data_IF_761508375924
#
_entry.id   IF_761508375924
#
_cell.length_a   1.000
_cell.length_b   1.000
_cell.length_c   1.000
_cell.angle_alpha   90.00
_cell.angle_beta   90.00
_cell.angle_gamma   90.00
#
_symmetry.space_group_name_H-M   'P 1'
#
loop_
_entity.id
_entity.type
_entity.pdbx_description
1 polymer ?
#
# COMPACT_ATOMS: atom_id res chain seq x y z
N UNK A 1 17.57 25.00 23.56
CA UNK A 1 17.86 26.01 23.03
C UNK A 1 17.27 27.12 23.89
N UNK A 2 17.68 28.26 24.13
CA UNK A 2 16.79 29.54 24.97
C UNK A 2 15.73 30.22 24.07
N UNK A 3 15.05 30.34 24.68
CA UNK A 3 13.84 31.25 23.90
C UNK A 3 14.27 32.55 23.51
N UNK A 4 14.15 32.63 22.09
CA UNK A 4 14.73 33.90 21.40
C UNK A 4 13.68 34.88 21.95
N UNK A 5 14.17 36.75 22.34
CA UNK A 5 13.38 37.65 22.54
C UNK A 5 12.99 38.33 20.63
N UNK A 6 11.77 38.99 21.45
CA UNK A 6 10.86 39.12 20.17
C UNK A 6 11.61 39.92 19.02
N UNK A 7 12.79 40.85 19.44
CA UNK A 7 14.19 41.58 18.05
C UNK A 7 14.72 40.23 17.71
N UNK A 8 15.31 39.61 18.46
CA UNK A 8 16.22 38.15 17.97
C UNK A 8 15.42 37.28 16.84
N UNK A 9 14.29 37.08 17.16
CA UNK A 9 13.15 36.26 16.47
C UNK A 9 12.40 36.91 15.18
N UNK A 10 12.70 38.22 15.20
CA UNK A 10 12.59 39.17 13.72
C UNK A 10 14.09 39.23 12.87
N UNK A 11 14.80 39.21 13.45
CA UNK A 11 15.72 38.55 12.55
C UNK A 11 15.93 37.31 12.20
N UNK A 12 15.84 36.59 13.11
CA UNK A 12 16.20 35.32 12.76
C UNK A 12 14.73 34.32 12.25
N UNK A 13 14.14 35.24 11.74
CA UNK A 13 12.86 34.35 10.99
C UNK A 13 13.03 32.94 10.14
N UNK A 14 13.74 32.91 9.11
CA UNK A 14 14.52 31.68 8.51
C UNK A 14 14.95 30.78 8.98
N UNK A 15 15.82 30.95 10.04
CA UNK A 15 16.70 30.39 10.91
C UNK A 15 15.72 28.91 11.61
N UNK A 16 16.17 27.96 11.36
CA UNK A 16 15.34 27.31 12.32
C UNK A 16 16.38 25.65 12.24
N UNK A 17 16.93 25.43 13.38
CA UNK A 17 17.97 24.85 13.46
C UNK A 17 17.73 23.08 13.23
N UNK A 18 16.48 23.37 13.43
CA UNK A 18 15.46 21.69 13.86
C UNK A 18 15.21 21.57 12.62
N UNK A 19 14.55 22.18 12.09
CA UNK A 19 13.36 21.91 10.44
C UNK A 19 14.00 22.37 9.51
N UNK A 20 14.66 22.13 8.26
CA UNK A 20 15.37 22.56 7.18
C UNK A 20 14.03 22.51 6.21
N UNK A 21 13.96 23.31 5.24
CA UNK A 21 12.52 23.23 4.18
C UNK A 21 12.57 22.70 3.36
N UNK A 22 13.52 21.93 2.86
CA UNK A 22 14.10 20.76 1.87
C UNK A 22 13.66 19.68 2.68
N UNK A 23 13.97 19.19 4.00
CA UNK A 23 14.13 17.99 4.71
C UNK A 23 12.75 18.01 5.38
N UNK A 24 12.49 16.21 4.55
CA UNK A 24 11.68 15.66 5.09
C UNK A 24 11.68 15.07 6.57
N UNK A 25 12.32 15.12 7.40
CA UNK A 25 13.16 14.56 8.61
C UNK A 25 12.04 14.51 9.41
N UNK A 26 11.37 14.91 9.80
CA UNK A 26 10.35 15.27 11.10
C UNK A 26 9.11 14.38 10.43
N UNK A 27 8.67 14.27 9.18
CA UNK A 27 8.03 12.96 8.85
C UNK A 27 8.39 11.46 8.98
N UNK A 28 9.47 11.39 8.56
CA UNK A 28 9.85 10.45 8.98
C UNK A 28 10.59 9.80 10.09
N UNK A 29 10.66 10.57 10.92
CA UNK A 29 10.76 10.38 12.31
C UNK A 29 9.66 9.94 13.28
N UNK A 30 8.32 10.95 12.83
CA UNK A 30 7.23 10.32 13.03
C UNK A 30 6.69 8.90 12.66
N UNK A 31 6.84 8.83 11.15
CA UNK A 31 6.85 7.41 10.36
C UNK A 31 7.36 6.27 11.75
N UNK A 32 8.98 6.78 11.71
CA UNK A 32 9.68 5.34 12.25
C UNK A 32 9.44 5.26 13.93
N UNK A 33 8.51 6.33 14.81
CA UNK A 33 8.35 6.12 16.20
C UNK A 33 7.04 5.43 15.77
N UNK A 34 5.91 5.83 15.16
CA UNK A 34 4.66 4.96 15.32
C UNK A 34 5.07 3.71 14.63
N UNK A 35 5.59 3.39 13.45
CA UNK A 35 5.61 1.84 13.47
C UNK A 35 6.82 0.88 14.12
N UNK A 36 7.34 1.82 14.91
CA UNK A 36 9.00 0.84 15.25
C UNK A 36 10.02 0.87 14.56
N UNK A 37 9.92 1.31 13.43
CA UNK A 37 11.51 1.03 12.36
C UNK A 37 12.41 0.92 12.95
N UNK A 38 13.14 -0.31 12.76
CA UNK A 38 14.66 0.16 13.98
C UNK A 38 15.60 0.29 12.71
N UNK A 39 15.78 0.28 11.36
CA UNK A 39 16.59 1.37 10.64
C UNK A 39 16.49 1.73 9.75
N UNK A 40 16.74 3.00 10.16
CA UNK A 40 16.59 4.38 8.88
C UNK A 40 16.74 3.65 7.19
N UNK A 41 17.43 2.77 6.86
CA UNK A 41 17.98 2.08 5.70
C UNK A 41 16.58 1.58 5.27
N UNK A 42 15.38 0.78 5.96
CA UNK A 42 14.82 0.67 5.39
C UNK A 42 13.42 1.48 5.17
N UNK A 43 13.71 2.44 5.65
CA UNK A 43 12.65 3.96 5.29
C UNK A 43 13.09 4.27 3.94
N UNK A 44 14.49 4.16 3.33
CA UNK A 44 14.92 4.46 2.34
C UNK A 44 14.11 3.62 1.38
N UNK A 45 14.74 2.46 1.55
CA UNK A 45 14.41 1.25 0.93
C UNK A 45 12.66 1.49 0.73
N UNK A 46 11.60 1.53 1.48
CA UNK A 46 10.12 1.99 1.11
C UNK A 46 10.11 3.17 0.57
N UNK A 47 10.64 4.31 0.72
CA UNK A 47 10.40 5.59 -0.23
C UNK A 47 10.98 5.09 -1.37
N UNK A 48 11.88 4.26 -2.11
CA UNK A 48 12.37 3.99 -3.18
C UNK A 48 11.21 3.15 -4.05
N UNK A 49 10.67 2.20 -2.95
CA UNK A 49 9.47 1.40 -4.31
C UNK A 49 8.30 1.77 -3.81
N UNK A 50 8.21 3.11 -2.82
CA UNK A 50 6.38 4.01 -3.26
C UNK A 50 7.00 4.90 -4.55
N UNK A 51 8.17 5.50 -4.45
CA UNK A 51 8.36 6.71 -5.85
C UNK A 51 8.59 5.42 -7.26
N UNK A 52 9.08 4.74 -7.10
CA UNK A 52 9.11 3.60 -8.05
C UNK A 52 7.33 2.98 -8.67
N UNK A 53 6.57 2.68 -7.45
CA UNK A 53 4.93 2.49 -7.80
C UNK A 53 4.28 3.86 -8.37
N UNK A 54 4.77 5.00 -7.98
CA UNK A 54 4.33 5.89 -8.20
C UNK A 54 4.41 6.76 -9.94
N UNK A 55 6.15 6.25 -10.44
CA UNK A 55 6.46 6.49 -11.34
C UNK A 55 5.87 5.76 -12.65
N UNK A 56 5.68 4.75 -12.39
CA UNK A 56 4.70 3.75 -12.69
C UNK A 56 3.32 3.99 -13.24
N UNK A 57 2.85 4.53 -12.36
CA UNK A 57 1.36 4.76 -12.34
C UNK A 57 1.31 5.81 -12.94
N UNK A 58 2.12 7.20 -13.29
CA UNK A 58 2.36 8.54 -13.93
C UNK A 58 2.62 7.75 -15.39
N UNK A 59 3.01 6.94 -15.59
CA UNK A 59 3.55 6.63 -17.11
C UNK A 59 2.18 5.63 -17.42
N UNK A 60 1.67 4.69 -16.80
CA UNK A 60 0.23 4.37 -16.95
C UNK A 60 -0.61 4.79 -17.40
N UNK A 61 -0.81 6.24 -16.45
CA UNK A 61 -1.66 7.60 -16.66
C UNK A 61 -1.66 8.08 -17.83
N UNK A 62 -0.13 8.83 -18.35
CA UNK A 62 0.30 8.89 -19.60
C UNK A 62 -0.08 8.41 -20.76
N UNK A 63 0.38 6.89 -20.73
CA UNK A 63 -0.44 5.87 -22.22
C UNK A 63 -1.77 5.94 -21.63
N UNK A 64 -2.66 5.98 -20.95
CA UNK A 64 -4.58 5.85 -20.78
C UNK A 64 -4.65 6.81 -21.83
N UNK A 65 -3.72 8.10 -21.05
CA UNK A 65 -4.73 9.97 -21.83
C UNK A 65 -3.94 10.00 -23.32
N UNK A 66 -3.09 9.45 -23.69
CA UNK A 66 -2.55 9.48 -25.45
C UNK A 66 -3.59 8.99 -26.00
N UNK A 67 -4.36 7.64 -25.41
CA UNK A 67 -4.87 6.47 -26.18
C UNK A 67 -6.18 6.90 -26.21
N UNK A 68 -6.81 7.90 -25.82
CA UNK A 68 -7.74 8.01 -25.93
C UNK A 68 -9.27 7.79 -24.76
N UNK A 69 -8.71 7.68 -23.91
CA UNK A 69 -9.50 7.57 -22.27
C UNK A 69 -10.24 8.89 -21.77
N UNK A 70 -11.03 9.87 -22.48
CA UNK A 70 -12.00 10.44 -21.90
C UNK A 70 -13.36 9.52 -22.90
N UNK A 71 -13.51 8.99 -21.72
CA UNK A 71 -15.38 8.42 -21.95
C UNK A 71 -16.02 7.82 -20.89
N UNK A 72 -16.19 8.05 -19.62
CA UNK A 72 -17.26 7.34 -18.66
C UNK A 72 -17.36 8.25 -17.35
N UNK A 73 -16.76 9.38 -17.17
CA UNK A 73 -17.90 10.07 -15.93
C UNK A 73 -18.81 11.34 -16.97
N UNK A 74 -19.98 10.51 -17.31
CA UNK A 74 -21.15 11.60 -17.80
C UNK A 74 -22.18 10.99 -18.20
N UNK A 75 -22.57 9.99 -17.16
CA UNK A 75 -24.51 9.61 -16.74
C UNK A 75 -25.04 10.49 -16.15
N UNK A 76 -25.39 11.52 -17.23
CA UNK A 76 -27.17 12.47 -16.69
C UNK A 76 -27.08 13.09 -17.97
N UNK A 77 -28.33 13.02 -19.44
CA UNK A 77 -28.56 13.22 -20.06
C UNK A 77 -29.20 12.87 -21.21
N UNK A 78 -30.21 12.08 -21.38
CA UNK A 78 -31.17 12.36 -22.59
C UNK A 78 -30.94 12.68 -23.88
N UNK A 79 -31.23 12.19 -25.01
CA UNK A 79 -32.07 12.08 -26.05
C UNK A 79 -32.07 13.48 -26.41
N UNK A 80 -31.96 13.59 -27.79
CA UNK A 80 -32.63 14.05 -29.24
C UNK A 80 -31.59 14.69 -30.09
N UNK A 81 -31.85 14.18 -31.35
CA UNK A 81 -31.19 14.73 -32.75
C UNK A 81 -30.08 13.86 -33.13
N UNK A 82 -29.42 12.56 -34.00
CA UNK A 82 -28.46 12.92 -34.99
C UNK A 82 -28.91 11.45 -35.41
N UNK A 83 -29.97 10.39 -35.58
CA UNK A 83 -30.30 9.03 -35.95
C UNK A 83 -30.32 9.37 -37.46
N UNK A 84 -30.42 10.09 -37.94
CA UNK A 84 -30.54 10.35 -39.84
C UNK A 84 -29.46 10.11 -40.92
N UNK A 85 -28.21 10.49 -40.52
CA UNK A 85 -27.37 11.01 -41.74
C UNK A 85 -26.32 9.33 -41.83
N UNK A 86 -26.32 8.80 -41.15
CA UNK A 86 -24.75 7.54 -41.21
C UNK A 86 -25.60 6.19 -41.57
N UNK A 87 -26.11 6.03 -42.86
CA UNK A 87 -26.65 4.44 -43.51
C UNK A 87 -26.22 4.21 -44.93
N UNK A 88 -25.54 5.12 -45.52
CA UNK A 88 -25.62 5.18 -46.82
C UNK A 88 -23.72 4.86 -47.55
N UNK A 89 -23.05 4.95 -47.06
CA UNK A 89 -21.73 4.96 -47.13
C UNK A 89 -20.37 4.29 -46.56
N UNK A 90 -20.71 2.92 -46.51
CA UNK A 90 -19.06 2.05 -45.49
C UNK A 90 -19.83 0.41 -45.89
N UNK A 91 -20.01 0.07 -47.71
CA UNK A 91 -20.70 -1.63 -47.21
C UNK A 91 -19.50 -2.11 -48.04
N UNK A 92 -18.37 -1.32 -48.50
CA UNK A 92 -17.32 -2.35 -49.13
C UNK A 92 -15.62 -2.45 -48.83
N UNK A 93 -15.59 -2.17 -47.39
CA UNK A 93 -14.22 -2.73 -46.87
C UNK A 93 -14.45 -3.51 -45.35
N UNK A 94 -13.63 -4.51 -45.42
CA UNK A 94 -14.34 -5.32 -44.56
C UNK A 94 -13.40 -4.08 -43.07
N UNK A 95 -14.22 -3.93 -42.05
CA UNK A 95 -14.43 -3.23 -41.34
C UNK A 95 -13.94 -3.92 -39.86
N UNK A 96 -13.14 -4.51 -39.70
CA UNK A 96 -12.92 -5.41 -38.79
C UNK A 96 -11.46 -5.27 -37.93
N UNK A 97 -10.97 -4.58 -39.14
CA UNK A 97 -9.21 -4.07 -38.61
C UNK A 97 -8.64 -3.00 -38.16
N UNK A 98 -9.69 -2.47 -36.79
CA UNK A 98 -8.54 -1.12 -36.28
C UNK A 98 -8.07 -1.46 -35.39
N UNK A 99 -6.42 -0.83 -36.03
CA UNK A 99 -5.12 -1.24 -35.00
C UNK A 99 -5.23 -0.60 -33.65
N UNK A 100 -5.38 0.59 -33.49
CA UNK A 100 -5.77 1.39 -32.19
C UNK A 100 -6.79 0.85 -31.21
N UNK A 101 -7.50 0.00 -31.77
CA UNK A 101 -8.39 -0.94 -30.89
C UNK A 101 -7.31 -1.93 -29.93
N UNK A 102 -6.45 -2.67 -30.48
CA UNK A 102 -5.36 -3.46 -30.04
C UNK A 102 -4.50 -2.99 -28.92
N UNK A 103 -3.57 -2.36 -29.42
CA UNK A 103 -3.03 -0.86 -28.26
C UNK A 103 -3.64 -0.31 -26.81
N UNK A 104 -4.89 -0.03 -27.46
CA UNK A 104 -6.08 0.16 -26.06
C UNK A 104 -6.14 -1.12 -24.91
N UNK A 105 -6.32 -2.10 -25.40
CA UNK A 105 -6.69 -3.32 -25.09
C UNK A 105 -5.17 -3.83 -24.37
N UNK A 106 -4.48 -3.79 -24.86
CA UNK A 106 -2.79 -3.92 -24.23
C UNK A 106 -2.35 -3.27 -23.16
N UNK A 107 -3.17 -1.73 -23.23
CA UNK A 107 -2.10 -0.65 -21.92
C UNK A 107 -3.62 -1.58 -21.00
N UNK A 108 -5.09 -1.77 -21.00
CA UNK A 108 -5.90 -2.21 -20.27
C UNK A 108 -5.43 -3.61 -19.30
N UNK A 109 -4.76 -4.57 -20.03
CA UNK A 109 -4.46 -5.71 -19.61
C UNK A 109 -3.04 -5.31 -18.42
N UNK A 110 -2.41 -3.81 -19.19
CA UNK A 110 -1.13 -3.80 -18.32
C UNK A 110 -1.48 -2.91 -16.94
N UNK A 111 -2.24 -2.10 -16.72
CA UNK A 111 -3.15 -1.24 -15.88
C UNK A 111 -3.78 -2.65 -14.95
N UNK A 112 -4.56 -3.72 -15.20
CA UNK A 112 -5.07 -5.00 -14.82
C UNK A 112 -4.16 -5.71 -13.70
N UNK A 113 -2.99 -6.16 -14.29
CA UNK A 113 -2.09 -6.72 -14.04
C UNK A 113 -0.84 -6.01 -12.68
N UNK A 114 -0.74 -4.74 -13.57
CA UNK A 114 0.15 -3.91 -12.45
C UNK A 114 -0.92 -3.70 -11.01
N UNK A 115 -2.57 -3.79 -10.83
CA UNK A 115 -3.61 -2.80 -10.07
C UNK A 115 -3.42 -4.75 -9.09
N UNK A 116 -4.07 -5.43 -9.96
CA UNK A 116 -3.48 -6.68 -9.19
C UNK A 116 -2.45 -7.57 -8.68
N UNK A 117 -1.13 -7.27 -8.77
CA UNK A 117 0.07 -7.10 -8.03
C UNK A 117 -0.20 -6.28 -6.78
N UNK A 118 -0.73 -4.90 -6.85
CA UNK A 118 -0.71 -4.25 -5.97
C UNK A 118 -1.81 -4.61 -4.69
N UNK A 119 -2.91 -4.97 -5.44
CA UNK A 119 -3.80 -6.00 -4.17
C UNK A 119 -3.53 -6.94 -3.77
N UNK A 120 -2.81 -7.84 -4.43
CA UNK A 120 -2.18 -9.48 -3.62
C UNK A 120 -1.39 -8.71 -2.92
N UNK A 121 -0.05 -7.70 -3.21
CA UNK A 121 0.52 -7.39 -1.82
C UNK A 121 -0.27 -6.39 -0.95
N UNK A 122 -1.61 -5.73 -0.64
CA UNK A 122 -2.38 -5.34 0.25
C UNK A 122 -2.07 -4.04 0.32
N UNK A 123 -1.12 -3.16 -0.55
CA UNK A 123 -0.72 -2.14 -0.64
C UNK A 123 -2.10 -0.88 -1.29
N UNK A 124 -3.12 -1.64 -1.47
CA UNK A 124 -4.58 -1.15 -2.43
C UNK A 124 -5.64 -1.97 -1.90
N UNK A 125 -6.85 -1.16 -1.57
CA UNK A 125 -8.19 -1.77 -1.30
C UNK A 125 -9.02 -2.29 -2.25
N UNK A 126 -8.93 -1.49 -3.41
CA UNK A 126 -9.63 -1.94 -4.70
C UNK A 126 -8.56 -1.46 -5.72
N UNK A 127 -9.02 -2.96 -6.94
CA UNK A 127 -7.68 -2.48 -8.04
C UNK A 127 -8.19 -1.55 -8.96
N UNK A 128 -7.76 -0.39 -8.58
CA UNK A 128 -8.15 0.63 -9.25
C UNK A 128 -6.68 1.55 -9.53
N UNK A 129 -6.32 2.36 -10.48
CA UNK A 129 -4.96 3.22 -10.41
C UNK A 129 -5.28 4.52 -9.65
N UNK A 130 -6.71 4.91 -9.94
CA UNK A 130 -6.88 6.05 -8.54
C UNK A 130 -6.56 5.72 -7.39
N UNK A 131 -5.84 4.78 -6.96
CA UNK A 131 -5.44 4.57 -5.38
C UNK A 131 -4.80 4.08 -5.47
N UNK A 132 -4.09 3.82 -6.68
CA UNK A 132 -2.88 3.51 -6.38
C UNK A 132 -1.65 5.00 -6.65
N UNK A 133 -2.23 5.83 -7.16
CA UNK A 133 -1.64 7.29 -7.58
C UNK A 133 -1.79 7.39 -6.14
N UNK A 134 -2.30 7.49 -5.51
CA UNK A 134 -2.59 8.01 -3.61
C UNK A 134 -1.66 7.40 -2.82
N UNK A 135 -0.87 6.21 -3.17
CA UNK A 135 -0.62 5.44 -2.21
C UNK A 135 0.75 6.13 -1.29
N UNK A 136 0.63 5.81 -0.37
CA UNK A 136 1.39 6.57 0.93
C UNK A 136 2.57 5.42 1.27
N UNK A 137 3.50 6.41 1.96
CA UNK A 137 4.10 5.39 3.15
C UNK A 137 3.88 4.56 4.22
N UNK A 138 2.50 5.22 4.52
CA UNK A 138 1.92 4.69 5.34
C UNK A 138 1.22 3.12 5.05
N UNK A 139 0.67 2.88 4.27
CA UNK A 139 0.22 2.00 3.76
C UNK A 139 0.81 0.92 3.52
N UNK A 140 2.10 1.12 2.82
CA UNK A 140 3.79 0.20 3.14
C UNK A 140 3.83 -0.40 4.30
N UNK A 141 3.99 0.34 5.55
CA UNK A 141 4.26 0.44 6.91
C UNK A 141 3.16 -0.37 7.42
N UNK A 142 1.90 -0.34 7.17
CA UNK A 142 1.03 -1.07 7.71
C UNK A 142 0.71 -2.47 7.02
N UNK A 143 1.73 -2.79 6.47
CA UNK A 143 1.87 -4.22 5.83
C UNK A 143 2.97 -5.14 6.39
N UNK A 144 3.24 -4.26 7.22
CA UNK A 144 4.33 -4.81 8.44
C UNK A 144 3.73 -6.03 8.89
N UNK A 145 4.65 -7.38 9.35
CA UNK A 145 3.84 -8.11 10.59
C UNK A 145 3.63 -7.77 11.81
N UNK A 146 4.19 -6.33 12.31
CA UNK A 146 4.02 -5.73 13.34
C UNK A 146 3.07 -5.02 13.68
N UNK A 147 2.29 -4.24 12.46
CA UNK A 147 1.47 -3.67 12.67
C UNK A 147 0.42 -4.34 12.05
N UNK A 148 0.35 -6.01 11.35
CA UNK A 148 -0.78 -6.68 11.15
C UNK A 148 -1.31 -7.61 12.65
N UNK A 149 -0.44 -8.03 13.62
CA UNK A 149 -0.18 -8.21 14.67
C UNK A 149 -1.44 -7.28 15.79
N UNK A 150 -0.97 -6.18 15.42
CA UNK A 150 -2.06 -4.87 16.79
C UNK A 150 -2.87 -5.32 15.93
N UNK A 151 -3.34 -5.44 14.56
CA UNK A 151 -4.56 -4.83 13.97
C UNK A 151 -5.04 -6.61 13.86
N UNK A 152 -4.80 -7.42 14.27
CA UNK A 152 -5.28 -8.77 14.50
C UNK A 152 -5.74 -9.22 15.73
N UNK A 153 -4.91 -8.19 16.76
CA UNK A 153 -5.07 -8.45 17.97
C UNK A 153 -4.08 -9.66 18.67
N UNK A 154 -3.38 -10.30 17.69
CA UNK A 154 -2.05 -10.72 18.80
C UNK A 154 -1.50 -9.98 19.59
N UNK A 155 -1.46 -8.82 19.74
CA UNK A 155 -0.24 -8.02 20.64
C UNK A 155 -1.31 -6.57 20.73
N UNK A 156 -1.44 -6.33 22.07
CA UNK A 156 -1.72 -4.86 22.32
C UNK A 156 -1.09 -3.46 21.88
N UNK A 157 -0.19 -3.49 21.92
CA UNK A 157 1.07 -2.71 21.29
C UNK A 157 2.18 -3.46 19.86
N UNK A 158 2.24 -2.13 19.78
CA UNK A 158 3.46 -2.51 18.35
C UNK A 158 4.65 -2.66 18.99
N UNK A 159 4.90 -2.57 20.20
CA UNK A 159 5.99 -2.72 20.90
C UNK A 159 6.12 -4.27 21.46
N UNK A 160 5.10 -4.28 21.91
CA UNK A 160 4.90 -6.15 22.05
C UNK A 160 4.83 -6.81 21.01
N UNK A 161 4.26 -6.74 19.82
CA UNK A 161 4.35 -7.55 19.02
C UNK A 161 6.30 -7.43 18.52
N UNK A 162 6.43 -6.43 18.14
CA UNK A 162 8.23 -6.75 17.81
C UNK A 162 8.30 -7.85 18.71
N UNK A 163 8.27 -7.58 20.18
CA UNK A 163 9.16 -8.91 21.53
C UNK A 163 8.61 -9.95 21.01
N UNK A 164 7.20 -10.59 20.40
CA UNK A 164 6.70 -11.91 20.23
C UNK A 164 7.50 -12.33 18.93
N UNK A 165 7.86 -11.37 18.14
CA UNK A 165 8.16 -11.51 16.42
C UNK A 165 9.84 -12.54 17.03
N UNK A 166 10.36 -10.93 17.61
CA UNK A 166 11.74 -11.32 18.25
C UNK A 166 12.19 -12.83 18.76
N UNK A 167 11.04 -12.98 19.63
CA UNK A 167 11.20 -14.57 20.44
C UNK A 167 10.37 -15.64 19.85
N UNK A 168 9.81 -15.42 18.86
CA UNK A 168 9.56 -16.03 17.62
C UNK A 168 8.48 -16.89 18.16
N UNK A 169 7.55 -16.54 18.62
CA UNK A 169 6.14 -17.45 19.23
C UNK A 169 5.09 -17.19 17.79
N UNK A 170 5.47 -16.39 16.55
CA UNK A 170 4.65 -16.18 15.46
C UNK A 170 4.93 -17.31 14.17
N UNK A 171 3.74 -17.87 13.48
CA UNK A 171 4.16 -18.13 12.63
C UNK A 171 3.25 -17.64 11.02
N UNK A 172 3.96 -17.52 9.97
CA UNK A 172 3.19 -17.56 8.84
C UNK A 172 3.14 -18.81 7.76
N UNK A 173 2.02 -19.52 7.84
CA UNK A 173 1.42 -20.73 7.69
C UNK A 173 2.52 -21.61 7.94
N UNK A 174 3.50 -22.30 7.97
CA UNK A 174 3.91 -23.47 8.79
C UNK A 174 5.46 -22.59 8.78
N UNK A 175 6.25 -21.21 8.48
CA UNK A 175 7.45 -20.87 8.52
C UNK A 175 7.32 -20.08 10.05
N UNK A 176 7.90 -19.99 11.28
CA UNK A 176 8.44 -19.19 11.99
C UNK A 176 8.92 -17.95 11.66
N UNK A 177 8.57 -16.61 11.50
CA UNK A 177 8.98 -15.66 11.53
C UNK A 177 9.63 -14.46 12.78
N UNK A 178 10.75 -14.39 12.76
CA UNK A 178 11.46 -14.00 13.52
C UNK A 178 12.60 -12.54 13.20
N UNK A 179 12.11 -11.70 11.95
CA UNK A 179 12.38 -10.87 11.34
C UNK A 179 10.92 -9.98 11.24
N UNK A 180 11.36 -8.60 11.44
CA UNK A 180 10.48 -7.65 11.77
C UNK A 180 9.71 -6.84 10.55
N UNK A 181 10.47 -6.82 9.48
CA UNK A 181 10.73 -6.44 8.73
C UNK A 181 10.22 -7.05 7.28
N UNK A 182 9.73 -7.77 7.48
CA UNK A 182 8.61 -8.84 6.57
C UNK A 182 6.95 -8.31 6.40
N UNK A 183 7.20 -7.74 5.30
CA UNK A 183 6.04 -7.47 4.61
C UNK A 183 4.71 -8.37 3.84
N UNK A 184 3.70 -9.15 5.03
CA UNK A 184 2.73 -9.84 4.45
C UNK A 184 1.91 -9.37 3.41
N UNK A 185 1.31 -10.35 2.51
CA UNK A 185 1.10 -9.89 1.34
C UNK A 185 -0.99 -9.99 2.26
N UNK A 186 -1.85 -9.96 1.15
CA UNK A 186 -3.44 -10.54 1.54
C UNK A 186 -3.77 -11.49 1.68
N UNK A 187 -2.97 -12.52 0.79
CA UNK A 187 -3.10 -13.85 0.59
C UNK A 187 -2.40 -14.74 2.21
N UNK A 188 -1.35 -14.16 2.78
CA UNK A 188 -0.66 -15.16 3.99
C UNK A 188 -1.12 -14.38 4.83
N UNK A 189 -1.82 -13.22 5.24
CA UNK A 189 -2.48 -12.50 6.40
C UNK A 189 -3.06 -13.61 7.12
N UNK A 190 -4.22 -14.08 7.12
CA UNK A 190 -5.08 -15.27 7.43
C UNK A 190 -3.95 -16.19 7.53
N UNK A 191 -2.76 -16.50 6.92
CA UNK A 191 -2.16 -17.90 7.65
C UNK A 191 -1.12 -17.62 8.66
N UNK A 192 -1.78 -16.24 9.42
CA UNK A 192 -0.74 -15.68 10.69
C UNK A 192 -1.16 -16.59 11.83
N UNK A 193 -0.38 -17.17 12.56
CA UNK A 193 -0.86 -18.40 13.79
C UNK A 193 0.16 -18.51 14.98
N UNK A 194 0.16 -18.55 16.17
CA UNK A 194 0.59 -18.83 17.07
C UNK A 194 2.02 -19.76 16.92
N UNK A 195 3.07 -20.05 17.34
CA UNK A 195 3.74 -21.53 17.18
C UNK A 195 3.20 -22.10 18.22
N UNK A 196 2.67 -23.51 17.95
CA UNK A 196 2.40 -24.57 18.80
C UNK A 196 2.93 -24.35 20.73
N UNK A 197 4.40 -24.55 20.72
CA UNK A 197 5.37 -24.39 21.45
C UNK A 197 4.98 -23.27 22.16
N UNK A 198 4.52 -21.94 21.40
CA UNK A 198 4.37 -20.89 22.37
C UNK A 198 3.60 -21.09 23.73
N UNK A 199 4.34 -20.30 24.83
CA UNK A 199 3.60 -20.07 25.99
C UNK A 199 2.33 -19.53 26.11
N UNK A 200 2.35 -18.16 25.01
CA UNK A 200 1.29 -17.69 24.94
C UNK A 200 0.14 -18.07 24.08
N UNK A 201 0.35 -19.13 23.49
CA UNK A 201 -0.46 -20.16 22.97
C UNK A 201 -1.21 -21.28 24.03
N UNK A 202 -0.38 -21.99 24.74
CA UNK A 202 -0.44 -22.54 26.01
C UNK A 202 -1.76 -21.76 26.60
N UNK A 203 -1.17 -20.26 27.22
CA UNK A 203 -2.30 -19.98 27.61
C UNK A 203 -3.29 -19.07 27.69
N UNK A 204 -3.31 -19.15 26.07
CA UNK A 204 -4.96 -19.03 25.51
C UNK A 204 -5.78 -20.12 25.15
N UNK A 205 -5.10 -21.36 25.47
CA UNK A 205 -5.67 -22.57 25.12
C UNK A 205 -6.33 -22.74 26.27
N UNK A 206 -5.73 -23.00 27.41
CA UNK A 206 -6.09 -22.93 28.60
C UNK A 206 -7.01 -21.94 29.12
N UNK A 207 -6.83 -20.90 28.97
CA UNK A 207 -8.15 -20.22 28.86
C UNK A 207 -9.55 -20.45 27.94
N UNK A 208 -9.31 -20.77 26.93
CA UNK A 208 -10.42 -21.33 26.24
C UNK A 208 -10.79 -22.53 26.87
N UNK A 209 -10.42 -23.27 27.95
CA UNK A 209 -10.87 -24.48 27.87
C UNK A 209 -10.00 -25.58 27.21
N UNK A 210 -9.17 -25.20 25.77
CA UNK A 210 -9.05 -26.19 24.89
C UNK A 210 -7.81 -26.77 24.67
N UNK A 211 -7.36 -26.61 26.11
CA UNK A 211 -5.83 -27.43 26.30
C UNK A 211 -5.87 -28.81 26.65
N UNK A 212 -4.92 -29.26 25.91
CA UNK A 212 -4.86 -30.62 26.08
C UNK A 212 -2.99 -30.38 26.42
N UNK A 213 -2.68 -31.70 26.96
CA UNK A 213 -1.56 -31.84 27.71
C UNK A 213 -0.74 -32.57 26.82
N UNK A 214 -1.01 -33.35 25.87
CA UNK A 214 -0.75 -34.34 25.00
C UNK A 214 -0.13 -34.08 23.40
N UNK A 215 -0.53 -32.60 23.38
CA UNK A 215 -0.65 -32.37 21.76
C UNK A 215 1.01 -31.40 22.43
N UNK A 216 1.43 -31.68 22.92
CA UNK A 216 2.92 -30.36 22.91
C UNK A 216 4.09 -31.31 22.90
#
# INVERSE_FOLDING_TARGET
>A
MRKLKFHESRLLRKTNFLQYEETTTEKDHKIISMYQIENREQLIIYKRILSMVKDITISLASLSKRNGLNNSENTSNNSTYESKYNSTYESTYDSTYDPKSNEQKKVDILIKIFTDKLYKHGLIRKNNLKDAANLKMTDICERRITTLLKRQNFAESIKDAVKLIKQGHILIGNKPVRNIDVLVTNGMENFIKWKDSSKHKKCIDKFNDNYDEYEN
#
